data_IF_467415634153
#
_entry.id   IF_467415634153
#
_cell.length_a   1.000
_cell.length_b   1.000
_cell.length_c   1.000
_cell.angle_alpha   90.00
_cell.angle_beta   90.00
_cell.angle_gamma   90.00
#
_symmetry.space_group_name_H-M   'P 1'
#
loop_
_entity.id
_entity.type
_entity.pdbx_description
1 polymer ?
#
# COMPACT_ATOMS: atom_id res chain seq x y z
N UNK A 1 16.37 3.89 -6.56
CA UNK A 1 16.17 5.38 -5.76
C UNK A 1 17.34 6.26 -6.35
N UNK A 2 17.22 6.31 -7.64
CA UNK A 2 18.24 7.50 -8.89
C UNK A 2 17.76 8.81 -8.79
N UNK A 3 18.10 9.93 -8.48
CA UNK A 3 17.42 10.94 -9.15
C UNK A 3 17.49 11.26 -9.96
N UNK A 4 18.07 11.13 -11.46
CA UNK A 4 18.54 11.16 -12.63
C UNK A 4 17.92 10.20 -13.37
N UNK A 5 17.25 9.13 -13.16
CA UNK A 5 15.86 8.26 -13.60
C UNK A 5 14.76 8.74 -13.10
N UNK A 6 14.32 9.34 -11.86
CA UNK A 6 13.38 9.85 -11.26
C UNK A 6 12.94 11.62 -12.56
N UNK A 7 14.16 11.93 -12.60
CA UNK A 7 13.68 13.35 -13.46
C UNK A 7 13.54 12.93 -15.12
N UNK A 8 14.03 11.85 -15.73
CA UNK A 8 13.55 11.17 -17.09
C UNK A 8 11.50 11.10 -17.11
N UNK A 9 11.43 10.22 -15.88
CA UNK A 9 9.78 9.95 -15.88
C UNK A 9 9.20 10.89 -14.84
N UNK A 10 9.94 11.98 -14.14
CA UNK A 10 9.15 12.96 -13.71
C UNK A 10 7.92 13.55 -14.25
N UNK A 11 7.63 14.07 -15.76
CA UNK A 11 6.64 14.23 -16.06
C UNK A 11 5.79 13.64 -16.33
N UNK A 12 5.49 12.28 -16.26
CA UNK A 12 4.81 11.00 -16.17
C UNK A 12 4.46 10.95 -14.82
N UNK A 13 5.16 11.34 -13.80
CA UNK A 13 4.54 11.12 -12.66
C UNK A 13 4.03 11.81 -11.78
N UNK A 14 4.20 13.62 -12.38
CA UNK A 14 3.80 14.72 -11.93
C UNK A 14 2.26 14.75 -12.41
N UNK A 15 1.68 14.14 -13.76
CA UNK A 15 0.63 14.34 -14.66
C UNK A 15 -0.08 13.07 -13.76
N UNK A 16 0.43 12.16 -13.89
CA UNK A 16 -0.19 10.96 -12.33
C UNK A 16 -0.93 11.53 -11.23
N UNK A 17 0.16 12.32 -10.62
CA UNK A 17 -0.46 12.91 -9.49
C UNK A 17 -1.30 13.92 -9.58
N UNK A 18 -1.53 14.78 -11.08
CA UNK A 18 -2.09 15.54 -11.28
C UNK A 18 -3.59 15.28 -11.09
N UNK A 19 -3.93 14.20 -12.12
CA UNK A 19 -5.11 13.08 -12.32
C UNK A 19 -5.68 12.77 -11.31
N UNK A 20 -4.58 12.15 -10.40
CA UNK A 20 -4.97 11.39 -9.07
C UNK A 20 -5.76 12.71 -8.08
N UNK A 21 -5.21 14.05 -7.89
CA UNK A 21 -5.56 14.70 -6.94
C UNK A 21 -6.98 15.13 -7.69
N UNK A 22 -7.28 15.33 -8.96
CA UNK A 22 -8.13 15.94 -9.32
C UNK A 22 -9.65 14.89 -9.21
N UNK A 23 -8.70 13.56 -8.72
CA UNK A 23 -9.96 12.82 -8.47
C UNK A 23 -10.24 12.36 -7.07
N UNK A 24 -9.82 13.48 -6.02
CA UNK A 24 -9.92 13.28 -4.84
C UNK A 24 -8.79 12.34 -4.22
N UNK A 25 -7.77 11.93 -4.85
CA UNK A 25 -6.81 11.02 -3.85
C UNK A 25 -5.44 12.05 -3.52
N UNK A 26 -5.55 11.47 -1.99
CA UNK A 26 -4.52 12.58 -1.25
C UNK A 26 -3.33 11.89 -1.26
N UNK A 27 -2.85 12.20 -2.50
CA UNK A 27 -1.17 11.84 -2.77
C UNK A 27 -0.49 12.38 -2.12
N UNK A 28 0.44 11.51 -1.24
CA UNK A 28 1.51 11.88 -0.05
C UNK A 28 2.66 12.46 -1.02
N UNK A 29 3.65 11.54 -1.43
CA UNK A 29 4.49 11.12 -1.66
C UNK A 29 4.75 10.27 -3.21
N UNK A 30 6.04 10.30 -3.70
CA UNK A 30 6.70 8.80 -4.62
C UNK A 30 8.13 9.19 -5.13
N UNK A 31 8.56 8.34 -5.35
CA UNK A 31 9.96 8.12 -5.78
C UNK A 31 10.41 7.34 -7.23
N UNK A 32 11.55 7.32 -7.10
CA UNK A 32 12.05 6.04 -8.38
C UNK A 32 12.37 5.11 -7.30
N UNK A 33 11.53 3.79 -7.52
CA UNK A 33 11.48 2.84 -6.97
C UNK A 33 13.25 1.93 -7.46
N UNK A 34 12.89 0.80 -6.69
CA UNK A 34 14.65 -0.16 -6.84
C UNK A 34 14.96 -0.22 -8.35
N UNK A 35 13.50 -1.13 -9.11
CA UNK A 35 13.80 -1.00 -10.65
C UNK A 35 14.28 -0.48 -11.40
N UNK A 36 14.87 -0.37 -12.57
CA UNK A 36 14.59 0.68 -13.72
C UNK A 36 13.33 1.37 -14.20
N UNK A 37 12.69 2.05 -14.32
CA UNK A 37 12.02 2.68 -14.76
C UNK A 37 10.89 2.15 -13.58
N UNK A 38 10.85 1.95 -12.34
CA UNK A 38 9.79 1.63 -11.47
C UNK A 38 9.60 3.22 -10.70
N UNK A 39 8.49 3.44 -10.64
CA UNK A 39 7.83 4.28 -9.52
C UNK A 39 6.54 3.82 -8.57
N UNK A 40 7.00 4.41 -7.58
CA UNK A 40 6.03 4.13 -6.45
C UNK A 40 5.61 5.91 -6.20
N UNK A 41 3.76 5.29 -6.06
CA UNK A 41 3.14 6.65 -5.94
C UNK A 41 2.63 5.88 -4.27
N UNK A 42 2.21 6.93 -3.51
CA UNK A 42 1.48 6.53 -2.12
C UNK A 42 0.44 7.77 -1.54
N UNK A 43 -0.49 7.57 -1.31
CA UNK A 43 -1.47 8.48 -0.37
C UNK A 43 -2.03 8.11 0.72
N UNK A 44 -2.58 8.62 1.77
CA UNK A 44 -2.62 8.97 2.68
C UNK A 44 -3.95 7.71 3.03
N UNK A 45 -4.23 7.04 3.92
CA UNK A 45 -5.00 6.25 4.31
C UNK A 45 -6.29 6.55 4.42
N UNK A 46 -7.49 5.76 4.08
CA UNK A 46 -8.69 5.73 4.17
C UNK A 46 -9.38 4.52 5.02
N UNK A 47 -10.38 4.37 4.43
CA UNK A 47 -11.59 3.36 4.65
C UNK A 47 -11.31 2.34 3.74
N UNK A 48 -11.13 0.77 3.91
CA UNK A 48 -11.05 -0.44 3.29
C UNK A 48 -11.32 -0.27 2.03
N UNK A 49 -12.62 -0.10 1.52
CA UNK A 49 -13.81 -0.01 0.39
C UNK A 49 -13.09 1.22 -0.45
N UNK A 50 -12.99 2.44 0.01
CA UNK A 50 -12.46 3.60 -0.79
C UNK A 50 -10.96 3.61 -1.24
N UNK A 51 -10.41 2.58 -0.11
CA UNK A 51 -8.72 2.54 -0.58
C UNK A 51 -8.98 1.53 -1.66
N UNK A 52 -9.71 0.35 -1.96
CA UNK A 52 -9.60 -0.34 -3.08
C UNK A 52 -10.23 0.76 -4.58
N UNK A 53 -11.12 1.65 -4.02
CA UNK A 53 -11.26 2.37 -5.59
C UNK A 53 -10.21 2.98 -5.89
N UNK A 54 -9.54 3.95 -5.23
CA UNK A 54 -8.56 4.63 -5.41
C UNK A 54 -7.21 3.70 -6.06
N UNK A 55 -7.37 2.58 -5.90
CA UNK A 55 -6.23 1.46 -5.98
C UNK A 55 -6.82 1.02 -7.73
N UNK A 56 -8.03 0.80 -7.67
CA UNK A 56 -8.31 0.50 -9.12
C UNK A 56 -8.52 1.85 -10.01
N UNK A 57 -8.62 2.86 -9.45
CA UNK A 57 -8.73 4.05 -10.85
C UNK A 57 -7.35 4.61 -10.70
N UNK A 58 -6.46 4.34 -10.10
CA UNK A 58 -5.24 4.44 -10.09
C UNK A 58 -4.44 3.91 -11.15
N UNK A 59 -5.20 2.53 -11.44
CA UNK A 59 -3.58 1.67 -12.13
C UNK A 59 -4.73 2.32 -13.73
N UNK A 60 -5.93 3.11 -13.61
CA UNK A 60 -6.80 3.27 -15.27
C UNK A 60 -6.31 4.53 -15.25
N UNK A 61 -5.79 5.57 -14.48
CA UNK A 61 -5.01 7.02 -14.10
C UNK A 61 -3.39 6.81 -15.06
N UNK A 62 -2.75 5.82 -14.39
CA UNK A 62 -1.44 5.68 -14.87
C UNK A 62 -1.19 4.62 -16.44
N UNK A 63 -2.21 4.26 -16.61
CA UNK A 63 -2.31 3.65 -18.35
C UNK A 63 -2.77 4.64 -18.85
N UNK A 64 -3.41 6.02 -18.62
CA UNK A 64 -3.86 6.72 -19.54
C UNK A 64 -2.67 7.76 -19.24
N UNK A 65 -2.31 8.60 -18.47
CA UNK A 65 -0.80 8.95 -18.60
C UNK A 65 0.27 8.28 -19.97
N UNK A 66 0.48 6.84 -19.14
CA UNK A 66 1.69 6.53 -19.94
C UNK A 66 1.40 6.53 -21.67
N UNK A 67 0.35 6.91 -22.20
CA UNK A 67 -0.07 6.84 -23.17
C UNK A 67 0.30 7.96 -24.12
N UNK A 68 -0.46 9.16 -22.82
CA UNK A 68 0.25 10.62 -23.54
C UNK A 68 1.74 10.67 -23.62
N UNK A 69 2.29 10.21 -22.78
CA UNK A 69 4.15 9.75 -23.18
C UNK A 69 4.58 9.17 -24.15
N UNK A 70 3.60 8.27 -24.74
CA UNK A 70 4.57 6.77 -25.14
C UNK A 70 4.79 5.81 -24.59
N UNK A 71 4.59 6.02 -23.72
CA UNK A 71 4.96 4.66 -22.55
C UNK A 71 3.36 3.77 -22.21
N UNK A 72 3.97 2.95 -21.25
CA UNK A 72 3.52 1.64 -21.18
C UNK A 72 3.47 1.59 -19.54
N UNK A 73 2.31 1.61 -19.12
CA UNK A 73 2.21 1.75 -17.96
C UNK A 73 1.95 -0.01 -17.29
N UNK A 74 3.15 -0.55 -16.94
CA UNK A 74 3.23 -2.73 -16.36
C UNK A 74 2.60 -2.57 -15.38
N UNK A 75 2.10 -3.08 -14.66
CA UNK A 75 1.25 -3.75 -13.23
C UNK A 75 1.30 -5.10 -13.25
N UNK A 76 2.61 -5.64 -13.55
CA UNK A 76 2.79 -7.64 -13.66
C UNK A 76 3.99 -6.80 -12.61
N UNK A 77 3.70 -8.07 -11.59
CA UNK A 77 4.26 -8.35 -10.56
C UNK A 77 5.83 -8.14 -10.60
N UNK A 78 6.23 -9.48 -11.68
CA UNK A 78 7.67 -9.76 -11.69
C UNK A 78 8.17 -9.45 -13.36
N UNK A 79 8.31 -8.46 -13.76
CA UNK A 79 7.70 -8.28 -15.64
C UNK A 79 9.07 -8.99 -15.73
N UNK A 80 10.74 -8.53 -15.58
CA UNK A 80 11.88 -9.01 -15.46
C UNK A 80 12.40 -9.36 -14.28
N UNK A 81 13.38 -10.80 -14.48
CA UNK A 81 14.28 -11.45 -13.55
C UNK A 81 15.30 -10.71 -13.00
N UNK A 82 15.79 -10.60 -11.63
CA UNK A 82 16.75 -10.49 -11.41
C UNK A 82 16.78 -9.03 -11.47
N UNK A 83 15.96 -8.28 -11.35
CA UNK A 83 15.44 -6.41 -10.61
C UNK A 83 14.09 -6.70 -9.53
N UNK A 84 14.01 -5.95 -8.81
CA UNK A 84 12.81 -5.69 -8.02
C UNK A 84 11.75 -5.48 -8.35
N UNK A 85 10.82 -6.59 -8.10
CA UNK A 85 9.17 -7.05 -8.26
C UNK A 85 8.55 -5.52 -7.93
N UNK A 86 7.21 -5.48 -8.30
CA UNK A 86 6.00 -4.66 -8.32
C UNK A 86 5.40 -5.04 -6.92
N UNK A 87 5.91 -4.43 -5.78
CA UNK A 87 4.67 -4.93 -4.53
C UNK A 87 3.76 -3.76 -4.71
N UNK A 88 2.74 -4.03 -3.75
CA UNK A 88 1.27 -3.33 -3.21
C UNK A 88 0.80 -3.30 -1.92
N UNK A 89 2.28 -2.99 -1.09
CA UNK A 89 2.46 -3.13 0.39
C UNK A 89 1.44 -2.53 1.16
N UNK A 90 0.19 -3.09 1.65
CA UNK A 90 -1.15 -2.50 2.28
C UNK A 90 -0.77 -2.30 3.98
N UNK A 91 -0.35 -1.34 4.29
CA UNK A 91 -0.13 -0.47 5.84
C UNK A 91 -1.66 -0.92 6.29
N UNK A 92 -2.00 -1.28 7.40
CA UNK A 92 -3.54 -1.50 8.04
C UNK A 92 -3.53 -0.39 9.68
N UNK A 93 -4.04 -0.17 9.89
CA UNK A 93 -5.13 0.50 11.48
C UNK A 93 -6.38 -0.04 11.69
N UNK A 94 -6.55 -0.39 13.21
CA UNK A 94 -7.94 -0.77 13.50
C UNK A 94 -8.28 0.06 14.31
N UNK A 95 -9.80 0.91 13.77
CA UNK A 95 -9.66 1.98 15.01
C UNK A 95 -11.24 1.21 15.51
N UNK A 96 -11.36 2.08 16.90
CA UNK A 96 -12.35 1.78 17.79
C UNK A 96 -13.07 3.40 18.20
N UNK A 97 -14.85 3.32 18.29
CA UNK A 97 -15.28 4.62 18.66
C UNK A 97 -14.65 5.64 17.67
N UNK A 98 -15.27 7.10 17.33
CA UNK A 98 -15.13 7.94 16.71
C UNK A 98 -16.19 7.97 15.83
N UNK A 99 -16.51 8.87 14.93
CA UNK A 99 -17.87 9.18 13.64
C UNK A 99 -17.14 9.36 12.50
N UNK A 100 -17.51 8.71 11.68
CA UNK A 100 -17.40 8.60 10.20
C UNK A 100 -17.61 10.14 10.04
N UNK A 101 -16.56 10.99 9.83
CA UNK A 101 -16.58 12.55 9.57
C UNK A 101 -15.01 12.72 8.55
N UNK A 102 -15.48 14.13 7.75
CA UNK A 102 -14.91 14.45 6.57
C UNK A 102 -13.70 15.14 7.75
N UNK A 103 -12.73 14.44 6.80
CA UNK A 103 -11.20 15.19 7.60
C UNK A 103 -11.14 16.54 6.80
N UNK A 104 -11.09 17.61 7.75
CA UNK A 104 -10.05 18.67 7.48
C UNK A 104 -8.96 18.62 7.90
N UNK A 105 -7.87 17.89 7.18
CA UNK A 105 -6.69 17.90 7.28
C UNK A 105 -6.31 19.01 7.14
N UNK A 106 -5.46 19.59 8.04
CA UNK A 106 -4.55 21.43 7.47
C UNK A 106 -3.79 21.17 6.38
N UNK A 107 -3.87 20.49 5.68
CA UNK A 107 -3.81 20.35 4.45
C UNK A 107 -4.26 21.15 3.36
N UNK A 108 -3.89 22.05 3.39
CA UNK A 108 -4.65 23.42 2.22
C UNK A 108 -5.42 22.35 0.72
N UNK A 109 -5.85 21.18 0.76
CA UNK A 109 -6.07 21.00 -0.31
C UNK A 109 -6.52 21.56 -1.25
N UNK A 110 -6.65 21.47 -2.62
CA UNK A 110 -7.04 21.83 -3.75
C UNK A 110 -8.63 22.25 -3.65
N UNK A 111 -9.15 23.80 -4.14
CA UNK A 111 -10.51 23.98 -3.40
C UNK A 111 -11.69 23.05 -4.25
N UNK A 112 -12.24 22.65 -3.41
CA UNK A 112 -13.66 21.84 -3.49
C UNK A 112 -12.97 19.96 -3.27
N UNK A 113 -11.70 20.01 -2.71
CA UNK A 113 -11.35 18.50 -2.56
C UNK A 113 -11.61 18.76 -0.28
N UNK A 114 -12.01 19.69 -0.46
CA UNK A 114 -12.23 19.73 1.19
C UNK A 114 -12.84 18.29 2.21
N UNK A 115 -14.12 17.99 1.09
CA UNK A 115 -15.44 17.08 1.60
C UNK A 115 -14.89 16.02 1.09
N UNK A 116 -13.93 15.19 0.67
CA UNK A 116 -13.74 13.74 0.23
C UNK A 116 -13.12 13.16 1.25
N UNK A 117 -12.18 13.48 1.94
CA UNK A 117 -11.51 12.86 2.97
C UNK A 117 -12.38 12.13 4.41
N UNK A 118 -12.75 11.41 4.39
CA UNK A 118 -12.84 10.90 5.27
C UNK A 118 -12.04 9.81 6.22
N UNK A 119 -11.68 10.37 7.73
CA UNK A 119 -10.81 9.58 8.41
C UNK A 119 -11.90 9.37 10.00
N UNK A 120 -11.85 8.41 10.83
CA UNK A 120 -12.08 8.20 12.09
C UNK A 120 -11.43 9.48 13.15
N UNK A 121 -12.25 10.19 13.28
CA UNK A 121 -12.36 11.48 13.90
C UNK A 121 -12.63 11.08 15.22
N UNK A 122 -11.69 11.08 16.53
CA UNK A 122 -11.92 11.42 17.81
C UNK A 122 -11.75 9.56 17.99
N UNK A 123 -11.82 8.88 17.20
CA UNK A 123 -11.63 7.09 17.21
C UNK A 123 -9.96 6.89 17.82
N UNK A 124 -10.20 5.55 18.86
CA UNK A 124 -9.28 5.36 19.16
C UNK A 124 -8.15 3.80 18.54
N UNK A 125 -6.81 4.28 17.76
CA UNK A 125 -6.36 3.39 17.18
C UNK A 125 -6.00 1.82 18.19
N UNK A 126 -6.58 1.17 17.78
CA UNK A 126 -6.52 0.04 18.59
C UNK A 126 -5.17 -1.04 18.41
N UNK A 127 -4.19 -0.32 17.55
CA UNK A 127 -3.02 -0.95 17.38
C UNK A 127 -1.86 0.10 17.94
N UNK A 128 -2.34 0.73 18.49
CA UNK A 128 -0.95 1.27 19.53
C UNK A 128 -0.50 0.87 20.66
N UNK A 129 0.95 0.54 20.83
CA UNK A 129 1.28 0.25 21.63
C UNK A 129 0.91 0.56 23.13
N UNK A 130 0.34 -1.26 24.02
CA UNK A 130 0.29 -0.64 25.24
C UNK A 130 1.23 -0.57 26.47
N UNK A 131 2.63 -0.29 25.95
CA UNK A 131 3.72 -0.40 26.59
C UNK A 131 4.20 0.83 26.20
N UNK A 132 5.54 1.36 26.71
CA UNK A 132 6.14 2.20 26.00
C UNK A 132 7.32 1.43 25.05
N UNK A 133 7.52 0.53 24.76
CA UNK A 133 7.84 -0.47 23.67
C UNK A 133 7.27 -0.11 22.43
N UNK A 134 7.40 0.64 21.62
CA UNK A 134 7.15 1.30 20.64
C UNK A 134 7.36 0.00 19.59
N UNK A 135 8.11 -0.83 19.53
CA UNK A 135 7.97 -1.67 18.57
C UNK A 135 6.98 -3.17 18.99
N UNK A 136 6.78 -3.45 19.56
CA UNK A 136 4.99 -3.89 19.86
C UNK A 136 4.15 -3.20 19.62
N UNK A 137 3.61 -3.67 18.82
CA UNK A 137 1.88 -3.25 18.67
C UNK A 137 1.31 -3.21 20.20
N UNK A 138 -0.12 -2.90 20.40
CA UNK A 138 -1.02 -3.53 21.15
C UNK A 138 -1.60 -4.49 21.45
N UNK A 139 -2.04 -5.40 21.94
CA UNK A 139 -2.70 -6.47 22.36
C UNK A 139 -3.43 -7.00 20.93
N UNK A 140 -4.64 -6.15 20.61
CA UNK A 140 -5.36 -6.14 19.84
C UNK A 140 -4.72 -6.27 18.01
N UNK A 141 -3.59 -5.30 18.00
CA UNK A 141 -2.36 -5.61 17.37
C UNK A 141 -2.28 -6.46 16.86
N UNK A 142 -1.43 -7.51 18.16
CA UNK A 142 -1.22 -8.60 18.30
C UNK A 142 -1.61 -9.59 18.06
N UNK A 143 -3.30 -9.63 17.77
CA UNK A 143 -3.89 -10.89 17.86
C UNK A 143 -4.17 -10.72 16.52
N UNK A 144 -4.24 -9.43 15.99
CA UNK A 144 -5.04 -9.00 14.38
C UNK A 144 -3.33 -10.03 13.38
N UNK A 145 -2.27 -9.68 13.93
CA UNK A 145 -0.76 -10.26 13.36
C UNK A 145 -1.15 -11.67 13.60
N UNK A 146 -1.61 -12.27 15.02
CA UNK A 146 -1.43 -13.32 14.76
C UNK A 146 -2.70 -13.88 13.78
N UNK A 147 -3.75 -13.58 14.00
CA UNK A 147 -4.65 -13.92 12.83
C UNK A 147 -4.44 -13.91 11.36
N UNK A 148 -3.71 -13.04 10.81
CA UNK A 148 -2.90 -12.38 9.56
C UNK A 148 -1.96 -13.67 9.40
N UNK A 149 -1.20 -14.12 10.10
CA UNK A 149 -0.19 -14.87 10.16
C UNK A 149 -0.57 -16.38 10.02
N UNK A 150 -1.69 -16.76 10.65
CA UNK A 150 -2.54 -17.74 10.74
C UNK A 150 -2.70 -18.53 9.68
N UNK A 151 -3.21 -16.99 8.73
CA UNK A 151 -3.83 -17.32 7.45
C UNK A 151 -3.29 -16.93 5.81
N UNK A 152 -1.79 -16.46 6.45
CA UNK A 152 -1.05 -16.18 5.48
C UNK A 152 -0.88 -17.04 4.30
N UNK A 153 -1.09 -18.67 4.11
CA UNK A 153 -0.59 -19.30 2.70
C UNK A 153 -2.37 -18.73 1.79
N UNK A 154 -2.88 -19.02 2.69
CA UNK A 154 -4.52 -18.00 1.91
C UNK A 154 -4.59 -16.92 1.37
N UNK A 155 -4.18 -16.05 2.21
CA UNK A 155 -3.66 -14.67 2.08
C UNK A 155 -2.74 -14.55 1.09
N UNK A 156 -2.16 -15.01 0.63
CA UNK A 156 -1.16 -14.60 -0.59
C UNK A 156 -1.36 -15.29 -2.05
N UNK A 157 -2.61 -16.67 -1.55
CA UNK A 157 -3.00 -16.43 -2.90
C UNK A 157 -4.07 -15.64 -3.26
N UNK A 158 -4.82 -14.96 -2.61
CA UNK A 158 -5.21 -13.99 -3.23
C UNK A 158 -4.53 -12.45 -3.01
N UNK A 159 -3.26 -12.13 -2.32
CA UNK A 159 -2.69 -11.23 -2.47
C UNK A 159 -1.69 -11.29 -4.16
N UNK A 160 -1.20 -12.55 -3.83
CA UNK A 160 -0.17 -13.01 -5.37
C UNK A 160 -1.04 -14.23 -5.87
N UNK A 161 -1.97 -13.33 -6.87
CA UNK A 161 -3.01 -14.12 -7.55
C UNK A 161 -2.13 -14.86 -9.14
N UNK A 162 -1.55 -14.39 -9.26
CA UNK A 162 -1.14 -14.90 -10.50
C UNK A 162 0.22 -15.64 -10.71
N UNK A 163 0.35 -16.79 -11.57
CA UNK A 163 1.70 -16.93 -12.04
C UNK A 163 3.04 -16.33 -11.80
N UNK A 164 2.90 -15.14 -12.13
CA UNK A 164 3.71 -14.11 -12.35
C UNK A 164 4.05 -13.73 -11.26
N UNK A 165 3.21 -13.57 -10.16
CA UNK A 165 3.11 -12.93 -8.68
C UNK A 165 4.22 -13.77 -7.82
N UNK A 166 4.24 -15.14 -8.28
CA UNK A 166 5.16 -16.63 -7.51
C UNK A 166 6.53 -15.98 -7.96
N UNK A 167 6.60 -15.88 -9.10
CA UNK A 167 8.57 -15.25 -9.67
C UNK A 167 8.34 -13.93 -8.55
N UNK A 168 7.74 -13.39 -8.22
CA UNK A 168 8.19 -12.25 -7.38
C UNK A 168 8.66 -13.04 -5.85
N UNK A 169 7.89 -13.92 -5.20
CA UNK A 169 8.52 -14.42 -3.95
C UNK A 169 9.66 -15.46 -4.29
N UNK A 170 9.54 -16.12 -5.50
CA UNK A 170 11.08 -17.08 -5.55
C UNK A 170 12.10 -16.06 -6.08
N UNK A 171 12.48 -15.19 -6.29
CA UNK A 171 13.77 -14.59 -6.75
C UNK A 171 14.17 -13.82 -5.59
N UNK A 172 15.01 -14.16 -4.87
CA UNK A 172 15.28 -14.01 -3.29
C UNK A 172 16.21 -12.91 -3.38
N UNK A 173 16.24 -12.22 -2.62
CA UNK A 173 17.10 -10.91 -2.20
C UNK A 173 16.67 -9.53 -2.49
N UNK A 174 15.44 -9.60 -3.13
CA UNK A 174 14.54 -8.32 -3.70
C UNK A 174 13.37 -7.60 -2.63
N UNK A 175 13.80 -8.40 -1.37
CA UNK A 175 13.18 -7.90 -0.19
C UNK A 175 11.29 -8.52 -0.25
N UNK A 176 11.33 -9.14 -1.06
CA UNK A 176 9.63 -9.52 -1.01
C UNK A 176 9.91 -10.65 0.03
N UNK A 177 8.56 -10.92 0.59
CA UNK A 177 8.80 -12.05 1.57
C UNK A 177 8.81 -13.56 1.07
N UNK A 178 9.86 -14.51 1.66
CA UNK A 178 9.70 -16.22 1.49
C UNK A 178 9.41 -16.91 2.55
N UNK A 179 8.95 -16.44 3.91
CA UNK A 179 8.79 -16.92 4.79
C UNK A 179 7.61 -16.32 5.27
N UNK A 180 6.86 -16.93 6.62
CA UNK A 180 5.41 -16.70 6.81
C UNK A 180 6.19 -16.40 8.30
N UNK A 181 6.06 -14.91 8.43
CA UNK A 181 6.76 -14.15 9.54
C UNK A 181 6.26 -12.53 9.80
N UNK A 182 7.18 -12.06 11.09
CA UNK A 182 6.40 -10.45 11.23
C UNK A 182 7.60 -10.21 12.12
N UNK A 183 8.06 -8.97 11.71
CA UNK A 183 9.00 -8.39 12.87
C UNK A 183 8.58 -6.65 12.69
N UNK A 184 9.61 -6.19 13.14
CA UNK A 184 9.47 -4.64 13.46
C UNK A 184 10.51 -4.12 12.35
N UNK A 185 10.50 -3.22 11.47
CA UNK A 185 11.17 -2.53 10.57
C UNK A 185 11.76 -3.62 9.81
N UNK A 186 11.26 -5.13 9.76
CA UNK A 186 12.07 -5.90 9.09
C UNK A 186 11.28 -5.97 7.29
N UNK A 187 11.81 -5.75 6.52
CA UNK A 187 11.15 -5.43 5.49
C UNK A 187 11.39 -7.33 4.50
N UNK A 188 11.89 -8.25 4.80
CA UNK A 188 11.77 -9.35 4.44
C UNK A 188 10.74 -10.05 5.12
N UNK A 189 10.47 -9.72 5.84
CA UNK A 189 9.35 -10.35 6.95
C UNK A 189 7.46 -10.05 5.77
N UNK A 190 6.57 -11.39 6.04
CA UNK A 190 5.47 -11.32 5.41
C UNK A 190 4.57 -10.04 5.80
N UNK A 191 4.61 -9.73 7.52
CA UNK A 191 4.00 -8.88 8.05
C UNK A 191 5.42 -7.60 8.72
N UNK A 192 5.16 -6.56 8.44
CA UNK A 192 5.98 -5.37 9.19
C UNK A 192 5.15 -5.11 9.64
N UNK A 193 6.21 -4.55 11.29
CA UNK A 193 5.19 -3.21 12.01
C UNK A 193 6.36 -2.22 11.69
N UNK A 194 5.48 -1.33 10.82
CA UNK A 194 5.82 -0.10 9.93
C UNK A 194 5.97 1.37 10.52
N UNK A 195 5.40 1.38 11.92
CA UNK A 195 5.29 2.37 12.56
C UNK A 195 4.72 1.81 14.21
N UNK A 196 4.23 2.08 14.94
CA UNK A 196 3.83 2.21 15.90
C UNK A 196 1.78 2.89 15.64
N UNK A 197 1.10 1.82 15.58
CA UNK A 197 -0.32 1.62 15.78
C UNK A 197 -0.39 0.86 13.96
N UNK A 198 0.42 1.02 13.39
CA UNK A 198 -0.43 -0.04 12.05
C UNK A 198 1.27 -1.29 11.73
N UNK A 199 0.75 -2.25 11.27
CA UNK A 199 1.52 -2.91 10.41
C UNK A 199 1.27 -2.94 8.87
N UNK A 200 2.36 -3.68 7.83
CA UNK A 200 2.05 -3.75 6.60
C UNK A 200 1.90 -5.07 5.93
N UNK A 201 1.21 -5.39 5.82
CA UNK A 201 1.09 -6.69 4.96
C UNK A 201 1.81 -6.74 3.77
N UNK A 202 2.79 -7.76 3.42
CA UNK A 202 3.86 -7.50 2.34
C UNK A 202 3.63 -8.80 1.38
N UNK A 203 2.86 -9.89 1.78
CA UNK A 203 2.78 -10.74 0.45
C UNK A 203 1.75 -10.70 -0.06
N UNK A 204 1.58 -9.43 -0.79
CA UNK A 204 0.89 -8.84 -2.08
C UNK A 204 1.14 -8.40 -2.89
N UNK A 205 0.91 -7.51 -4.46
CA UNK A 205 1.65 -7.40 -5.49
C UNK A 205 0.83 -6.65 -6.29
N UNK A 206 1.35 -5.88 -6.97
CA UNK A 206 0.59 -4.85 -8.00
C UNK A 206 -0.81 -5.58 -8.97
N UNK A 207 -0.54 -7.22 -9.11
CA UNK A 207 -1.92 -7.61 -9.90
C UNK A 207 -3.23 -8.07 -8.62
N UNK A 208 -3.17 -8.16 -7.21
CA UNK A 208 -3.94 -8.06 -6.55
C UNK A 208 -5.33 -7.37 -7.19
N UNK A 209 -6.50 -8.35 -6.38
CA UNK A 209 -7.77 -7.80 -6.66
C UNK A 209 -7.96 -6.98 -4.94
N UNK A 210 -7.76 -5.45 -4.76
CA UNK A 210 -7.56 -5.03 -3.90
C UNK A 210 -8.70 -4.94 -2.60
N UNK A 211 -9.86 -5.74 -3.63
CA UNK A 211 -11.21 -5.50 -2.66
C UNK A 211 -11.45 -6.51 -1.78
N UNK A 212 -11.21 -7.78 -2.32
CA UNK A 212 -10.90 -9.20 -2.12
C UNK A 212 -9.67 -9.07 -0.91
N UNK A 213 -8.69 -8.31 -1.27
CA UNK A 213 -7.55 -8.38 -0.73
C UNK A 213 -8.21 -7.76 0.89
N UNK A 214 -8.32 -6.58 0.97
CA UNK A 214 -8.95 -5.65 2.45
C UNK A 214 -10.54 -6.79 2.77
N UNK A 215 -11.02 -7.15 2.27
CA UNK A 215 -12.04 -7.96 2.83
C UNK A 215 -11.23 -9.25 3.42
N UNK A 216 -10.51 -9.86 3.06
CA UNK A 216 -9.80 -11.23 3.04
C UNK A 216 -8.78 -10.71 4.26
N UNK A 217 -8.00 -9.49 4.62
CA UNK A 217 -7.69 -9.24 5.84
C UNK A 217 -8.04 -8.96 6.77
N UNK A 218 -9.24 -7.82 6.83
CA UNK A 218 -10.58 -7.89 7.57
C UNK A 218 -10.52 -8.97 8.26
N UNK A 219 -10.94 -10.20 7.42
CA UNK A 219 -11.63 -11.67 7.88
C UNK A 219 -10.51 -12.19 8.85
N UNK A 220 -9.45 -12.00 8.50
CA UNK A 220 -8.08 -12.39 9.14
C UNK A 220 -7.64 -11.78 10.46
N UNK A 221 -8.42 -10.63 10.69
CA UNK A 221 -7.99 -9.92 11.99
C UNK A 221 -9.07 -10.60 12.95
#
# INVERSE_FOLDING_TARGET
YHIDQFESLRPVFMKVMEYARAMGFDMIQGDHEDAPGQLELNWMYDDVLRNADRLSTYRQICAQVAREFNLIACFMTKPFMGVSASGCHTNMSLWTGGKDKVNKLGHKSLPGMDEVFSYVEGGTNTFMPDTKDVQLPGKIGLKSIGGVMKHLPALTAIGSSTVNSYRRLWDQGFWAPVYADWGYQNRTCGLRVSAPGRFEYRSVDSMHNPYLMGASLLKAF
#
